data_IF_978118736039
#
_entry.id   IF_978118736039
#
_cell.length_a   1.000
_cell.length_b   1.000
_cell.length_c   1.000
_cell.angle_alpha   90.00
_cell.angle_beta   90.00
_cell.angle_gamma   90.00
#
_symmetry.space_group_name_H-M   'P 1'
#
loop_
_entity.id
_entity.type
_entity.pdbx_description
1 polymer ?
#
# COMPACT_ATOMS: atom_id res chain seq x y z
N UNK A 1 -7.93 30.30 11.76
CA UNK A 1 -8.33 29.44 10.95
C UNK A 1 -7.27 28.77 10.29
N UNK A 2 -6.80 27.33 10.62
CA UNK A 2 -5.29 26.33 10.20
C UNK A 2 -6.03 25.30 9.78
N UNK A 3 -6.17 25.55 8.47
CA UNK A 3 -7.00 24.23 7.79
C UNK A 3 -5.69 22.91 8.40
N UNK A 4 -6.46 21.65 8.54
CA UNK A 4 -5.70 20.54 9.10
C UNK A 4 -6.09 19.78 7.20
N UNK A 5 -5.15 20.03 6.50
CA UNK A 5 -5.03 19.37 5.82
C UNK A 5 -3.60 18.56 5.31
N UNK A 6 -3.72 17.39 5.77
CA UNK A 6 -2.94 16.44 5.63
C UNK A 6 -3.33 15.24 5.51
N UNK A 7 -2.35 14.26 5.18
CA UNK A 7 -3.01 12.43 5.45
C UNK A 7 -4.00 11.87 5.90
N UNK A 8 -4.15 12.79 7.66
CA UNK A 8 -5.71 12.15 8.57
C UNK A 8 -6.61 12.27 7.83
N UNK A 9 -7.02 13.20 6.87
CA UNK A 9 -8.08 13.96 6.60
C UNK A 9 -8.60 12.76 5.09
N UNK A 10 -7.55 12.32 4.81
CA UNK A 10 -7.86 10.86 3.78
C UNK A 10 -8.27 9.74 4.36
N UNK A 11 -7.53 9.56 5.50
CA UNK A 11 -7.53 8.74 6.01
C UNK A 11 -9.02 8.49 7.01
N UNK A 12 -9.39 9.63 7.65
CA UNK A 12 -11.18 9.63 7.94
C UNK A 12 -11.99 9.67 7.02
N UNK A 13 -11.78 10.06 5.81
CA UNK A 13 -12.60 10.00 4.61
C UNK A 13 -12.61 8.36 3.86
N UNK A 14 -11.48 7.73 4.40
CA UNK A 14 -11.88 5.82 3.88
C UNK A 14 -11.04 5.77 2.98
N UNK A 15 -10.34 7.08 2.22
CA UNK A 15 -9.49 7.20 1.13
C UNK A 15 -8.14 6.41 1.22
N UNK A 16 -7.54 6.56 2.25
CA UNK A 16 -6.23 6.20 2.34
C UNK A 16 -6.34 5.14 3.79
N UNK A 17 -5.38 4.10 3.88
CA UNK A 17 -5.52 2.80 4.52
C UNK A 17 -4.05 2.66 4.56
N UNK A 18 -3.41 2.63 5.97
CA UNK A 18 -2.81 2.58 6.37
C UNK A 18 -1.81 1.05 6.80
N UNK A 19 -1.64 -0.41 6.47
CA UNK A 19 -1.39 -1.55 7.36
C UNK A 19 -0.04 -1.98 6.70
N UNK A 20 0.03 -3.04 8.26
CA UNK A 20 1.66 -3.89 8.02
C UNK A 20 0.95 -5.40 7.05
N UNK A 21 1.77 -5.18 6.10
CA UNK A 21 2.18 -6.37 5.40
C UNK A 21 1.55 -7.70 5.66
N UNK A 22 1.69 -8.09 7.08
CA UNK A 22 0.96 -9.44 7.74
C UNK A 22 -0.49 -9.21 7.42
N UNK A 23 -1.40 -7.94 7.23
CA UNK A 23 -2.83 -8.01 7.24
C UNK A 23 -3.48 -8.00 5.86
N UNK A 24 -2.55 -8.08 4.93
CA UNK A 24 -2.56 -7.86 3.33
C UNK A 24 -2.84 -9.85 3.36
N UNK A 25 -2.05 -10.72 3.63
CA UNK A 25 -2.62 -12.21 3.76
C UNK A 25 -3.80 -12.59 3.34
N UNK A 26 -4.39 -13.28 2.31
CA UNK A 26 -5.63 -13.88 2.02
C UNK A 26 -6.43 -13.18 1.64
N UNK A 27 -5.91 -11.53 1.99
CA UNK A 27 -7.01 -10.42 1.21
C UNK A 27 -6.92 -10.50 -0.40
N UNK A 28 -8.21 -9.99 -0.94
CA UNK A 28 -7.99 -9.48 -2.36
C UNK A 28 -8.54 -8.17 -2.56
N UNK A 29 -7.35 -7.43 -2.68
CA UNK A 29 -7.28 -5.85 -3.04
C UNK A 29 -7.59 -5.67 -4.78
N UNK A 30 -8.86 -5.68 -5.14
CA UNK A 30 -9.45 -4.98 -6.02
C UNK A 30 -9.50 -3.29 -6.47
N UNK A 31 -9.01 -2.76 -7.53
CA UNK A 31 -9.48 -1.60 -7.87
C UNK A 31 -9.04 -0.44 -7.03
N UNK A 32 -7.76 -0.60 -6.91
CA UNK A 32 -6.93 0.37 -5.83
C UNK A 32 -5.38 0.46 -5.88
N UNK A 33 -4.71 1.54 -5.12
CA UNK A 33 -3.51 1.68 -5.83
C UNK A 33 -2.86 1.19 -4.35
N UNK A 34 -1.66 -0.04 -4.18
CA UNK A 34 -0.67 -0.71 -3.09
C UNK A 34 0.24 0.40 -3.54
N UNK A 35 0.56 1.36 -2.33
CA UNK A 35 1.53 1.65 -2.33
C UNK A 35 2.94 1.39 -0.98
N UNK A 36 3.48 0.76 -1.73
CA UNK A 36 4.96 -0.20 -0.27
C UNK A 36 6.31 0.55 -0.90
N UNK A 37 6.46 1.10 -0.16
CA UNK A 37 7.65 1.91 0.49
C UNK A 37 8.72 1.10 0.92
N UNK A 38 10.07 1.80 0.67
CA UNK A 38 11.27 0.63 1.17
C UNK A 38 11.75 -0.69 0.83
N UNK A 39 10.87 -1.09 -0.31
CA UNK A 39 10.36 -2.38 -1.31
C UNK A 39 12.07 -2.91 -0.75
N UNK A 40 13.31 -2.36 -1.68
CA UNK A 40 14.80 -2.78 -1.39
C UNK A 40 14.40 -3.77 0.06
N UNK A 41 14.34 -3.35 1.18
CA UNK A 41 14.28 -4.00 2.36
C UNK A 41 13.24 -5.64 2.33
N UNK A 42 12.32 -5.77 1.20
CA UNK A 42 11.97 -6.52 0.99
C UNK A 42 12.42 -7.73 0.54
N UNK A 43 12.03 -9.21 1.05
CA UNK A 43 12.43 -10.59 0.40
C UNK A 43 11.84 -10.76 -0.96
N UNK A 44 12.07 -11.48 -1.46
CA UNK A 44 11.45 -12.20 -2.89
C UNK A 44 9.87 -12.46 -2.73
N UNK A 45 10.26 -13.17 -1.63
CA UNK A 45 8.62 -13.94 -0.61
C UNK A 45 7.70 -12.71 -0.37
N UNK A 46 8.24 -11.78 0.52
CA UNK A 46 7.39 -10.89 1.02
C UNK A 46 6.53 -9.74 -0.35
N UNK A 47 7.73 -9.74 -1.31
CA UNK A 47 6.89 -9.10 -2.51
C UNK A 47 6.29 -9.59 -3.20
N UNK A 48 6.14 -11.24 -3.73
CA UNK A 48 5.18 -12.14 -4.05
C UNK A 48 4.08 -12.12 -3.28
N UNK A 49 4.11 -11.92 -2.25
CA UNK A 49 2.92 -11.90 -0.82
C UNK A 49 1.84 -10.67 -1.50
N UNK A 50 2.98 -9.36 -1.52
CA UNK A 50 1.86 -8.35 -2.53
C UNK A 50 1.32 -8.08 -3.51
N UNK A 51 1.91 -8.82 -4.36
CA UNK A 51 1.74 -8.98 -6.24
C UNK A 51 0.59 -10.13 -6.10
N UNK A 52 0.25 -10.73 -5.55
CA UNK A 52 -0.47 -11.98 -5.33
C UNK A 52 -1.96 -11.56 -4.46
N UNK A 53 -1.86 -10.66 -4.06
CA UNK A 53 -2.88 -9.30 -3.54
C UNK A 53 -3.43 -8.50 -4.28
N UNK A 54 -3.05 -7.84 -5.00
CA UNK A 54 -3.29 -6.98 -6.33
C UNK A 54 -4.72 -7.79 -7.28
N UNK A 55 -5.70 -7.24 -6.57
CA UNK A 55 -6.67 -7.84 -7.83
C UNK A 55 -7.07 -7.09 -8.60
N UNK A 56 -8.31 -7.31 -9.83
CA UNK A 56 -8.17 -6.75 -10.83
C UNK A 56 -8.54 -5.23 -10.97
N UNK A 57 -7.85 -4.60 -11.76
CA UNK A 57 -7.67 -3.13 -11.54
C UNK A 57 -6.95 -2.34 -10.69
N UNK A 58 -6.29 -3.36 -9.91
CA UNK A 58 -5.15 -2.60 -9.27
C UNK A 58 -3.85 -2.40 -9.71
N UNK A 59 -3.26 -1.09 -8.73
CA UNK A 59 -1.91 -0.60 -9.56
C UNK A 59 -0.78 -0.94 -8.11
N UNK A 60 0.03 -1.76 -8.45
CA UNK A 60 1.11 -1.95 -7.50
C UNK A 60 2.23 -0.85 -7.80
N UNK A 61 2.27 -0.23 -6.90
CA UNK A 61 3.25 0.90 -7.24
C UNK A 61 4.61 0.29 -6.00
N UNK A 62 5.85 -0.20 -6.16
CA UNK A 62 6.77 -0.35 -5.38
C UNK A 62 7.97 0.89 -4.79
N UNK A 63 8.29 1.65 -4.36
CA UNK A 63 9.30 2.86 -4.06
C UNK A 63 10.15 1.99 -3.27
N UNK A 64 11.61 2.82 -3.69
CA UNK A 64 13.01 2.28 -3.05
C UNK A 64 14.46 3.03 -3.54
N UNK A 65 14.86 2.67 -2.33
CA UNK A 65 16.29 3.53 -2.82
C UNK A 65 17.39 2.84 -4.13
N UNK A 66 17.78 3.18 -4.75
CA UNK A 66 18.71 2.77 -5.69
C UNK A 66 19.78 2.75 -5.08
N UNK A 67 20.21 1.42 -4.51
CA UNK A 67 21.51 1.65 -4.29
C UNK A 67 22.32 0.82 -5.34
#
# INVERSE_FOLDING_TARGET
>A
SKRKRGYKELVDLGLLEIEALTYIRGRSIPKQYLIVDEAQNLTPHEIKTIITRAGEGTKVVLTGDPE
#
